data_IF_402426417917
#
_entry.id   IF_402426417917
#
_cell.length_a   1.000
_cell.length_b   1.000
_cell.length_c   1.000
_cell.angle_alpha   90.00
_cell.angle_beta   90.00
_cell.angle_gamma   90.00
#
_symmetry.space_group_name_H-M   'P 1'
#
loop_
_entity.id
_entity.type
_entity.pdbx_description
1 polymer ?
#
# COMPACT_ATOMS: atom_id res chain seq x y z
N UNK A 1 65.33 43.78 7.32
CA UNK A 1 64.00 42.85 7.98
C UNK A 1 64.47 40.94 7.82
N UNK A 2 64.70 40.18 8.24
CA UNK A 2 64.75 38.86 7.93
C UNK A 2 63.67 38.24 8.81
N UNK A 3 62.94 37.89 8.31
CA UNK A 3 61.37 36.86 8.26
C UNK A 3 62.31 35.40 8.70
N UNK A 4 62.44 35.21 10.15
CA UNK A 4 62.74 33.49 10.67
C UNK A 4 61.19 32.69 10.39
N UNK A 5 61.33 32.35 9.25
CA UNK A 5 60.57 30.99 8.87
C UNK A 5 60.75 30.15 9.76
N UNK A 6 59.83 30.09 11.22
CA UNK A 6 60.17 28.63 11.63
C UNK A 6 59.52 27.36 10.92
N UNK A 7 60.04 26.52 10.63
CA UNK A 7 59.75 25.24 10.03
C UNK A 7 58.73 24.53 10.85
N UNK A 8 57.42 24.42 10.28
CA UNK A 8 56.68 23.49 10.74
C UNK A 8 57.12 22.62 11.92
N UNK A 9 56.22 22.03 12.84
CA UNK A 9 56.67 20.98 14.09
C UNK A 9 56.10 19.27 13.07
N UNK A 10 57.24 18.79 13.26
CA UNK A 10 56.47 17.27 12.92
C UNK A 10 55.89 16.65 14.20
N UNK A 11 54.39 16.29 13.87
CA UNK A 11 53.24 15.39 14.43
C UNK A 11 54.28 14.38 15.47
N UNK A 12 54.77 13.48 14.79
CA UNK A 12 55.30 12.42 15.32
C UNK A 12 56.99 12.66 16.56
N UNK A 13 57.52 13.33 15.82
CA UNK A 13 59.02 13.78 17.24
C UNK A 13 58.79 14.71 16.98
N UNK A 14 57.79 15.74 16.93
CA UNK A 14 57.65 17.83 17.64
C UNK A 14 58.78 18.49 17.40
N UNK A 15 60.21 18.43 16.50
CA UNK A 15 60.87 18.97 15.64
C UNK A 15 60.71 19.58 14.67
N UNK A 16 61.14 21.10 14.82
CA UNK A 16 61.04 22.05 13.57
C UNK A 16 61.70 21.91 12.63
N UNK A 17 61.08 20.82 11.57
CA UNK A 17 61.87 20.10 11.00
C UNK A 17 60.72 18.92 9.85
N UNK A 18 59.02 19.69 9.77
CA UNK A 18 58.07 19.96 9.32
C UNK A 18 58.06 20.07 7.40
N UNK A 19 58.19 18.84 6.90
CA UNK A 19 58.84 19.68 5.21
C UNK A 19 57.52 19.05 4.02
N UNK A 20 56.63 17.79 5.00
CA UNK A 20 55.38 17.84 4.02
C UNK A 20 54.11 17.79 4.85
N UNK A 21 53.11 18.50 4.27
CA UNK A 21 51.83 18.67 4.65
C UNK A 21 51.00 17.67 4.57
N UNK A 22 50.12 16.78 5.24
CA UNK A 22 49.09 15.70 4.84
C UNK A 22 47.59 16.48 4.49
N UNK A 23 46.95 16.63 3.43
CA UNK A 23 45.99 17.24 3.55
C UNK A 23 45.07 16.53 4.38
N UNK A 24 45.07 15.42 4.69
CA UNK A 24 43.89 14.70 4.85
C UNK A 24 43.58 14.85 6.56
N UNK A 25 44.73 15.19 7.33
CA UNK A 25 45.07 14.89 8.53
C UNK A 25 45.37 16.42 9.13
N UNK A 26 45.85 17.33 8.01
CA UNK A 26 46.43 18.56 8.06
C UNK A 26 47.54 18.99 8.59
N UNK A 27 48.42 17.93 9.49
CA UNK A 27 49.58 17.44 10.25
C UNK A 27 50.72 17.97 9.24
N UNK A 28 51.90 18.21 9.74
CA UNK A 28 52.89 18.44 9.13
C UNK A 28 54.42 17.39 9.55
N UNK A 29 54.80 16.68 8.36
CA UNK A 29 55.48 15.60 9.01
C UNK A 29 56.93 16.23 8.24
N UNK A 30 57.85 15.35 8.90
CA UNK A 30 59.15 14.90 8.68
C UNK A 30 59.82 14.29 7.44
N UNK A 31 60.88 14.35 6.79
CA UNK A 31 60.89 13.23 5.51
C UNK A 31 60.94 11.74 6.13
N UNK A 32 61.32 11.50 6.75
CA UNK A 32 60.80 9.93 8.15
C UNK A 32 60.26 9.91 8.48
N UNK A 33 59.48 10.66 8.92
CA UNK A 33 58.13 10.66 9.62
C UNK A 33 56.56 10.58 8.94
N UNK A 34 57.08 11.16 7.57
CA UNK A 34 55.99 10.70 6.38
C UNK A 34 55.89 9.60 5.75
N UNK A 35 56.90 8.30 5.66
CA UNK A 35 56.47 6.71 5.30
C UNK A 35 55.91 6.46 6.77
N UNK A 36 55.71 6.37 7.77
CA UNK A 36 55.34 6.31 8.37
C UNK A 36 53.88 6.57 8.73
N UNK A 37 53.60 8.21 8.56
CA UNK A 37 52.29 7.84 8.20
C UNK A 37 51.16 7.83 7.09
N UNK A 38 52.22 7.47 6.22
CA UNK A 38 51.53 6.92 4.87
C UNK A 38 51.60 5.13 5.26
N UNK A 39 52.44 4.49 5.79
CA UNK A 39 52.24 3.06 6.05
C UNK A 39 50.92 2.94 7.32
N UNK A 40 50.64 4.19 8.03
CA UNK A 40 49.27 3.89 8.63
C UNK A 40 48.07 4.04 8.26
N UNK A 41 48.02 5.33 7.18
CA UNK A 41 46.75 4.76 6.14
C UNK A 41 46.58 4.05 5.85
N UNK A 42 47.72 3.02 4.58
CA UNK A 42 47.38 2.06 4.32
C UNK A 42 46.89 1.54 5.29
N UNK A 43 47.10 1.09 6.41
CA UNK A 43 46.89 0.21 7.46
C UNK A 43 45.01 0.18 7.87
N UNK A 44 44.81 1.47 7.83
CA UNK A 44 43.48 2.18 7.65
C UNK A 44 42.89 1.29 6.48
N UNK A 45 43.19 1.84 5.25
CA UNK A 45 42.66 0.84 4.31
C UNK A 45 42.15 -0.49 3.96
N UNK A 46 43.47 -1.42 4.68
CA UNK A 46 43.69 -2.94 4.72
C UNK A 46 42.05 -3.20 5.72
N UNK A 47 41.35 -2.57 7.09
CA UNK A 47 40.49 -2.24 7.88
C UNK A 47 39.12 -2.07 7.04
N UNK A 48 39.43 -1.14 6.36
CA UNK A 48 38.15 -0.73 5.41
C UNK A 48 37.69 -2.19 4.26
N UNK A 49 39.12 -2.72 3.81
CA UNK A 49 38.75 -3.62 2.79
C UNK A 49 38.25 -4.60 3.58
N UNK A 50 38.86 -5.14 4.91
CA UNK A 50 38.01 -6.41 5.70
C UNK A 50 36.39 -6.06 5.92
N UNK A 51 36.28 -4.64 6.39
CA UNK A 51 34.72 -4.27 6.61
C UNK A 51 33.77 -4.80 5.18
N UNK A 52 34.54 -4.21 4.09
CA UNK A 52 34.43 -4.00 2.90
C UNK A 52 33.57 -5.78 2.29
N UNK A 53 34.99 -6.53 2.77
CA UNK A 53 34.37 -8.03 2.48
C UNK A 53 33.25 -8.60 3.56
N UNK A 54 33.50 -8.34 4.75
CA UNK A 54 32.84 -9.16 5.42
C UNK A 54 30.69 -8.45 4.92
N UNK A 55 30.58 -7.49 4.52
CA UNK A 55 29.49 -6.68 3.94
C UNK A 55 29.39 -7.60 2.58
N UNK A 56 30.52 -7.68 2.47
CA UNK A 56 29.88 -8.59 1.02
C UNK A 56 29.49 -10.19 1.01
N UNK A 57 30.29 -10.81 1.76
CA UNK A 57 29.80 -11.94 2.40
C UNK A 57 28.74 -12.49 3.22
N UNK A 58 28.33 -11.05 4.06
CA UNK A 58 26.91 -11.45 4.63
C UNK A 58 26.07 -10.94 3.56
N UNK A 59 25.82 -10.08 2.36
CA UNK A 59 24.96 -9.72 1.53
C UNK A 59 25.25 -11.01 0.48
N UNK A 60 25.94 -12.11 0.19
CA UNK A 60 26.16 -12.74 -0.45
C UNK A 60 25.41 -14.10 0.28
N UNK A 61 25.96 -14.30 1.58
CA UNK A 61 24.70 -15.16 2.05
C UNK A 61 23.46 -14.71 2.54
N UNK A 62 22.95 -13.90 2.55
CA UNK A 62 21.31 -13.50 2.51
C UNK A 62 20.85 -13.42 1.06
N UNK A 63 21.44 -13.69 -0.36
CA UNK A 63 21.18 -14.31 -1.01
C UNK A 63 20.85 -15.62 -1.68
N UNK A 64 21.88 -16.82 -0.64
CA UNK A 64 21.83 -17.67 -0.68
C UNK A 64 21.16 -18.36 0.30
N UNK A 65 20.62 -17.81 1.13
CA UNK A 65 19.37 -18.26 2.15
C UNK A 65 18.79 -16.89 2.47
N UNK A 66 17.49 -17.06 2.65
CA UNK A 66 16.72 -16.14 2.63
C UNK A 66 16.68 -15.88 4.52
N UNK A 67 17.01 -14.93 4.98
CA UNK A 67 17.13 -15.32 6.42
C UNK A 67 14.92 -15.37 6.79
N UNK A 68 15.48 -16.66 7.51
CA UNK A 68 13.83 -16.44 8.60
C UNK A 68 12.66 -15.82 8.27
N UNK A 69 13.34 -14.23 8.92
CA UNK A 69 12.48 -12.68 9.14
C UNK A 69 11.80 -12.52 7.82
N UNK A 70 12.96 -12.08 6.82
CA UNK A 70 12.51 -12.10 5.58
C UNK A 70 11.34 -12.82 5.05
N UNK A 71 11.84 -14.31 4.79
CA UNK A 71 10.77 -15.10 4.81
C UNK A 71 9.70 -15.12 5.30
N UNK A 72 9.48 -15.34 6.36
CA UNK A 72 8.26 -15.18 7.00
C UNK A 72 7.38 -14.15 6.88
N UNK A 73 8.01 -12.82 6.80
CA UNK A 73 7.61 -11.65 6.00
C UNK A 73 6.94 -11.49 4.86
N UNK A 74 7.71 -12.16 3.45
CA UNK A 74 7.13 -12.27 2.14
C UNK A 74 5.94 -13.65 2.18
N UNK A 75 5.81 -14.64 3.14
CA UNK A 75 4.90 -15.64 3.49
C UNK A 75 3.78 -15.20 3.40
N UNK A 76 3.71 -13.71 4.69
CA UNK A 76 2.39 -13.24 5.34
C UNK A 76 1.88 -12.36 3.72
N UNK A 77 2.87 -11.65 3.11
CA UNK A 77 2.86 -10.90 2.29
C UNK A 77 1.69 -11.66 1.69
N UNK A 78 2.39 -12.53 0.87
CA UNK A 78 1.82 -13.25 0.08
C UNK A 78 0.25 -14.33 0.52
N UNK A 79 0.13 -14.45 1.67
CA UNK A 79 -1.57 -14.86 2.29
C UNK A 79 -2.36 -13.97 2.31
N UNK A 80 -2.11 -12.32 2.37
CA UNK A 80 -2.80 -11.01 1.69
C UNK A 80 -3.30 -11.44 0.70
N UNK A 81 -1.96 -11.42 -0.68
CA UNK A 81 -2.60 -11.42 -2.29
C UNK A 81 -3.51 -12.60 -2.87
N UNK A 82 -2.93 -13.52 -1.58
CA UNK A 82 -3.91 -14.90 -1.68
C UNK A 82 -5.28 -14.91 -1.39
N UNK A 83 -5.56 -14.18 -0.48
CA UNK A 83 -6.74 -14.13 0.28
C UNK A 83 -7.88 -13.02 -0.82
N UNK A 84 -7.15 -12.04 -1.29
CA UNK A 84 -7.31 -10.88 -1.92
C UNK A 84 -8.05 -11.46 -3.71
N UNK A 85 -7.06 -12.31 -3.96
CA UNK A 85 -7.37 -12.99 -5.42
C UNK A 85 -8.45 -13.51 -5.20
N UNK A 86 -8.67 -15.17 -3.79
CA UNK A 86 -9.55 -15.58 -4.14
C UNK A 86 -11.11 -14.93 -3.60
N UNK A 87 -11.25 -13.99 -2.67
CA UNK A 87 -12.20 -13.20 -2.23
C UNK A 87 -12.39 -12.80 -3.67
N UNK A 88 -11.93 -11.82 -4.63
CA UNK A 88 -12.02 -11.31 -5.61
C UNK A 88 -12.85 -12.12 -6.93
N UNK A 89 -12.16 -13.17 -6.71
CA UNK A 89 -12.59 -14.26 -7.58
C UNK A 89 -13.96 -14.61 -7.61
N UNK A 90 -14.64 -14.72 -6.09
CA UNK A 90 -15.97 -15.24 -5.71
C UNK A 90 -16.73 -14.08 -6.03
N UNK A 91 -16.24 -13.15 -5.74
CA UNK A 91 -17.32 -12.02 -5.84
C UNK A 91 -17.84 -11.54 -7.08
N UNK A 92 -16.74 -11.64 -8.25
CA UNK A 92 -16.90 -11.90 -9.83
C UNK A 92 -18.17 -13.18 -10.35
N UNK A 93 -17.46 -14.34 -9.62
CA UNK A 93 -18.52 -15.34 -9.76
C UNK A 93 -20.12 -15.10 -9.50
N UNK A 94 -19.81 -14.57 -8.45
CA UNK A 94 -21.23 -14.37 -7.44
C UNK A 94 -22.17 -13.32 -7.97
N UNK A 95 -22.10 -11.94 -8.70
CA UNK A 95 -22.30 -11.43 -9.35
C UNK A 95 -22.67 -11.80 -10.96
N UNK A 96 -21.88 -12.32 -11.36
CA UNK A 96 -22.23 -12.95 -12.39
C UNK A 96 -23.62 -13.99 -12.77
N UNK A 97 -23.49 -14.65 -11.84
CA UNK A 97 -24.84 -15.74 -10.90
C UNK A 97 -26.15 -14.78 -10.85
N UNK A 98 -25.94 -13.68 -10.28
CA UNK A 98 -26.74 -13.02 -10.13
C UNK A 98 -27.59 -12.63 -11.54
N UNK A 99 -26.54 -11.95 -12.21
CA UNK A 99 -26.94 -11.19 -13.46
C UNK A 99 -27.70 -12.53 -14.18
N UNK A 100 -26.99 -13.47 -14.61
CA UNK A 100 -27.45 -14.50 -14.86
C UNK A 100 -28.90 -14.96 -14.43
N UNK A 101 -29.24 -15.09 -13.20
CA UNK A 101 -30.48 -15.56 -12.56
C UNK A 101 -31.53 -14.32 -12.99
N UNK A 102 -30.96 -12.99 -12.83
CA UNK A 102 -31.55 -11.70 -13.22
C UNK A 102 -32.04 -12.42 -14.66
N UNK A 103 -31.32 -12.16 -15.71
CA UNK A 103 -31.92 -12.31 -16.69
C UNK A 103 -33.11 -13.00 -17.51
N UNK A 104 -32.28 -14.60 -16.39
CA UNK A 104 -33.81 -15.82 -17.13
C UNK A 104 -34.91 -15.42 -16.39
N UNK A 105 -34.73 -14.97 -15.45
CA UNK A 105 -36.24 -14.68 -14.53
C UNK A 105 -37.12 -13.34 -15.32
N UNK A 106 -35.87 -12.79 -16.16
CA UNK A 106 -37.34 -11.30 -17.19
C UNK A 106 -37.39 -11.89 -18.69
N UNK A 107 -36.35 -12.94 -18.81
CA UNK A 107 -36.81 -13.58 -20.04
C UNK A 107 -38.03 -14.54 -20.12
N UNK A 108 -38.37 -15.73 -19.00
CA UNK A 108 -39.32 -16.48 -18.46
C UNK A 108 -40.10 -15.98 -18.15
N UNK A 109 -40.24 -14.62 -17.51
CA UNK A 109 -41.51 -13.97 -17.10
C UNK A 109 -41.78 -13.19 -18.27
N UNK A 110 -41.33 -12.22 -19.15
CA UNK A 110 -41.95 -12.25 -20.46
C UNK A 110 -42.93 -13.38 -21.09
N UNK A 111 -41.72 -14.44 -21.42
CA UNK A 111 -43.25 -15.42 -22.11
C UNK A 111 -43.95 -16.16 -21.29
N UNK A 112 -43.90 -16.18 -20.09
CA UNK A 112 -45.26 -16.86 -19.46
C UNK A 112 -46.25 -15.72 -19.21
N UNK A 113 -45.94 -14.21 -19.20
CA UNK A 113 -46.88 -13.43 -19.08
C UNK A 113 -47.45 -13.61 -20.92
N UNK A 114 -46.89 -13.79 -21.92
CA UNK A 114 -47.21 -13.90 -23.31
C UNK A 114 -48.71 -14.85 -23.37
N UNK A 115 -48.18 -15.94 -22.88
CA UNK A 115 -48.63 -17.53 -22.96
C UNK A 115 -50.22 -17.11 -22.26
N UNK A 116 -49.68 -16.16 -21.07
CA UNK A 116 -51.34 -16.24 -20.43
C UNK A 116 -52.42 -15.24 -21.02
N UNK A 117 -51.64 -14.26 -22.03
CA UNK A 117 -52.22 -13.47 -23.09
C UNK A 117 -53.01 -13.93 -23.88
N UNK A 118 -52.49 -14.96 -24.35
CA UNK A 118 -52.38 -15.85 -25.56
C UNK A 118 -53.64 -16.87 -25.33
N UNK A 119 -53.74 -17.53 -24.11
CA UNK A 119 -54.44 -18.51 -23.24
C UNK A 119 -56.01 -17.68 -23.12
N UNK A 120 -55.89 -16.38 -22.71
CA UNK A 120 -57.17 -15.70 -22.91
C UNK A 120 -57.73 -15.14 -24.31
N UNK A 121 -56.93 -14.58 -25.14
CA UNK A 121 -57.37 -14.95 -26.20
C UNK A 121 -57.94 -16.11 -27.21
N UNK A 122 -57.54 -17.32 -26.82
CA UNK A 122 -58.11 -18.50 -27.21
C UNK A 122 -59.14 -18.92 -25.98
N UNK A 123 -59.53 -18.35 -25.19
CA UNK A 123 -60.86 -18.04 -24.23
C UNK A 123 -61.88 -17.63 -25.14
N UNK A 124 -61.73 -16.26 -25.84
CA UNK A 124 -62.16 -15.25 -25.78
C UNK A 124 -62.85 -15.83 -27.27
N UNK A 125 -61.80 -15.98 -28.36
CA UNK A 125 -62.20 -16.81 -29.34
C UNK A 125 -62.97 -18.50 -29.47
N UNK A 126 -62.92 -19.08 -28.13
CA UNK A 126 -64.30 -20.36 -27.73
C UNK A 126 -65.50 -19.70 -27.27
N UNK A 127 -65.50 -18.74 -26.77
CA UNK A 127 -66.89 -17.98 -26.38
C UNK A 127 -67.57 -17.63 -27.45
N UNK A 128 -66.89 -16.60 -28.34
CA UNK A 128 -67.30 -16.12 -29.56
C UNK A 128 -67.94 -16.96 -30.53
N UNK A 129 -66.84 -18.12 -31.02
CA UNK A 129 -67.19 -19.30 -31.28
C UNK A 129 -68.88 -20.40 -30.86
N UNK A 130 -68.55 -20.42 -30.03
CA UNK A 130 -70.25 -21.21 -29.06
C UNK A 130 -70.87 -20.25 -29.29
N UNK A 131 -70.82 -19.08 -28.74
CA UNK A 131 -72.38 -18.24 -28.52
C UNK A 131 -72.81 -17.06 -30.44
N UNK A 132 -71.89 -17.94 -31.26
CA UNK A 132 -72.31 -17.24 -32.53
C UNK A 132 -72.35 -15.76 -32.29
N UNK A 133 -71.19 -15.38 -31.67
CA UNK A 133 -71.16 -13.60 -30.80
C UNK A 133 -69.98 -12.95 -31.51
N UNK A 134 -70.11 -12.89 -32.75
CA UNK A 134 -68.71 -11.85 -33.34
C UNK A 134 -69.44 -11.20 -34.95
N UNK A 135 -68.53 -10.12 -35.20
CA UNK A 135 -68.32 -9.43 -36.08
C UNK A 135 -67.13 -9.28 -36.90
N UNK A 136 -67.20 -8.46 -38.13
CA UNK A 136 -65.98 -8.95 -38.50
C UNK A 136 -65.24 -7.82 -38.07
N UNK A 137 -65.59 -6.66 -37.74
CA UNK A 137 -64.62 -5.90 -36.82
C UNK A 137 -63.91 -6.81 -35.49
N UNK A 138 -64.38 -7.85 -34.79
CA UNK A 138 -63.66 -8.33 -33.91
C UNK A 138 -62.91 -9.53 -34.28
N UNK A 139 -63.37 -10.32 -35.57
CA UNK A 139 -62.52 -10.88 -36.25
C UNK A 139 -60.75 -9.96 -36.78
N UNK A 140 -60.80 -8.91 -37.04
CA UNK A 140 -60.10 -8.04 -37.37
C UNK A 140 -59.44 -7.44 -36.39
N UNK A 141 -59.79 -7.43 -34.99
CA UNK A 141 -59.37 -6.99 -34.00
C UNK A 141 -58.30 -7.89 -33.37
N UNK A 142 -58.72 -9.14 -33.25
CA UNK A 142 -58.02 -10.79 -32.85
C UNK A 142 -57.35 -10.93 -33.91
N UNK A 143 -57.03 -10.84 -35.19
CA UNK A 143 -56.41 -11.11 -36.16
C UNK A 143 -55.28 -9.84 -35.60
N UNK A 144 -55.65 -8.77 -35.72
CA UNK A 144 -54.41 -7.71 -35.16
C UNK A 144 -53.51 -8.40 -33.92
N UNK A 145 -54.02 -8.47 -32.73
CA UNK A 145 -53.77 -9.00 -31.45
C UNK A 145 -52.26 -10.07 -32.40
N UNK A 146 -53.32 -10.97 -32.68
CA UNK A 146 -52.28 -12.23 -33.18
C UNK A 146 -51.12 -11.90 -33.71
N UNK A 147 -51.25 -10.92 -34.88
CA UNK A 147 -49.92 -10.61 -35.55
C UNK A 147 -48.93 -9.94 -34.59
N UNK A 148 -49.40 -8.69 -33.95
CA UNK A 148 -48.64 -8.12 -32.71
C UNK A 148 -47.99 -9.17 -31.78
N UNK A 149 -48.32 -9.96 -31.49
CA UNK A 149 -48.33 -11.00 -30.49
C UNK A 149 -46.75 -11.73 -31.44
N UNK A 150 -47.11 -12.49 -32.84
CA UNK A 150 -46.30 -13.51 -33.47
C UNK A 150 -45.44 -12.05 -33.15
N UNK A 151 -45.29 -10.79 -33.95
CA UNK A 151 -44.16 -10.21 -33.87
C UNK A 151 -43.22 -10.15 -32.59
N UNK A 152 -44.29 -9.72 -31.38
CA UNK A 152 -43.61 -9.54 -30.14
C UNK A 152 -42.61 -10.80 -29.96
N UNK A 153 -43.07 -12.13 -29.92
CA UNK A 153 -42.32 -13.18 -29.88
C UNK A 153 -41.40 -13.57 -30.21
N UNK A 154 -41.53 -13.64 -32.03
CA UNK A 154 -40.03 -13.20 -33.00
C UNK A 154 -39.12 -12.44 -32.67
N UNK A 155 -39.51 -11.36 -32.11
CA UNK A 155 -38.49 -10.14 -31.76
C UNK A 155 -38.84 -9.46 -30.26
N UNK A 156 -38.72 -10.77 -29.84
CA UNK A 156 -38.59 -9.97 -27.72
C UNK A 156 -37.83 -9.16 -27.90
N UNK A 157 -38.63 -7.93 -26.67
CA UNK A 157 -38.22 -6.26 -26.62
C UNK A 157 -36.90 -6.71 -25.89
N UNK A 158 -35.56 -6.33 -26.26
CA UNK A 158 -34.86 -5.14 -25.85
C UNK A 158 -33.83 -5.71 -23.92
N UNK A 159 -34.29 -6.58 -24.30
CA UNK A 159 -32.51 -6.60 -23.02
C UNK A 159 -31.83 -6.14 -23.36
N UNK A 160 -30.75 -5.52 -22.42
CA UNK A 160 -29.18 -5.29 -22.92
C UNK A 160 -28.88 -5.39 -21.72
N UNK A 161 -27.50 -6.52 -21.51
CA UNK A 161 -26.83 -6.80 -20.68
C UNK A 161 -25.26 -4.91 -20.90
N UNK A 162 -25.47 -4.32 -19.92
CA UNK A 162 -24.09 -3.11 -19.75
C UNK A 162 -23.33 -3.69 -18.35
N UNK A 163 -22.26 -3.11 -18.82
CA UNK A 163 -21.25 -3.31 -17.98
C UNK A 163 -21.55 -1.90 -16.82
N UNK A 164 -21.44 -1.96 -15.56
CA UNK A 164 -21.07 -0.88 -14.63
C UNK A 164 -19.98 -0.03 -14.47
N UNK A 165 -19.85 1.13 -14.66
CA UNK A 165 -19.00 2.08 -14.59
C UNK A 165 -17.73 1.98 -13.23
N UNK A 166 -18.51 1.23 -11.94
CA UNK A 166 -17.88 1.32 -11.16
C UNK A 166 -17.21 -0.21 -10.84
N UNK A 167 -15.58 0.41 -10.78
CA UNK A 167 -14.92 -1.20 -10.23
C UNK A 167 -15.46 -2.23 -9.38
N UNK A 168 -15.64 -3.28 -9.52
CA UNK A 168 -16.01 -4.70 -8.63
C UNK A 168 -14.91 -5.07 -7.80
N UNK A 169 -13.79 -5.15 -8.48
CA UNK A 169 -12.42 -5.76 -7.33
C UNK A 169 -11.37 -3.88 -7.77
N UNK A 170 -10.95 -4.05 -6.38
CA UNK A 170 -9.95 -2.56 -6.49
C UNK A 170 -8.58 -3.80 -6.38
N UNK A 171 -7.66 -2.80 -7.04
CA UNK A 171 -6.19 -2.88 -7.64
C UNK A 171 -5.61 -3.06 -6.40
N UNK A 172 -4.37 -3.92 -6.09
CA UNK A 172 -3.78 -4.28 -4.98
C UNK A 172 -2.90 -3.28 -5.57
N UNK A 173 -1.46 -2.50 -4.45
CA UNK A 173 -0.30 -2.29 -4.52
C UNK A 173 0.18 -2.53 -3.74
N UNK A 174 2.09 -2.47 -4.05
CA UNK A 174 3.00 -2.79 -2.51
C UNK A 174 4.01 -1.36 -2.53
N UNK A 175 3.71 -0.66 -1.37
CA UNK A 175 4.34 0.68 -0.79
C UNK A 175 5.85 -0.33 -0.37
N UNK A 176 6.88 0.33 -0.79
CA UNK A 176 8.53 0.22 -0.35
C UNK A 176 8.21 1.76 0.62
N UNK A 177 8.63 1.55 2.10
CA UNK A 177 9.22 2.82 2.66
C UNK A 177 10.49 2.20 3.03
N UNK A 178 11.63 3.48 2.58
CA UNK A 178 12.71 3.61 2.66
C UNK A 178 12.98 4.52 3.92
N UNK A 179 13.40 3.89 5.19
CA UNK A 179 13.55 4.89 6.47
C UNK A 179 14.58 5.13 6.53
N UNK A 180 15.17 6.00 5.94
CA UNK A 180 16.45 6.62 6.33
C UNK A 180 16.66 8.18 7.58
N UNK A 181 15.31 8.59 7.44
CA UNK A 181 15.80 9.59 8.50
C UNK A 181 15.20 9.64 9.59
N UNK A 182 16.39 10.27 9.76
CA UNK A 182 16.87 10.81 11.45
C UNK A 182 16.31 12.12 11.53
N UNK A 183 15.53 12.20 12.97
CA UNK A 183 15.12 13.46 13.71
C UNK A 183 16.42 13.96 13.90
N UNK A 184 16.27 15.51 13.73
CA UNK A 184 17.23 16.47 13.38
C UNK A 184 17.01 17.59 14.23
N UNK A 185 15.99 17.54 14.82
CA UNK A 185 15.39 18.78 15.78
C UNK A 185 14.38 18.40 16.74
N UNK A 186 14.52 19.09 17.81
CA UNK A 186 13.38 19.37 18.94
C UNK A 186 13.67 20.58 19.56
N UNK A 187 12.00 20.65 20.48
CA UNK A 187 12.05 21.95 21.07
C UNK A 187 11.31 21.24 22.30
N UNK A 188 11.52 21.33 23.76
CA UNK A 188 11.34 20.74 24.95
C UNK A 188 12.37 19.61 25.20
N UNK A 189 12.03 18.83 26.36
CA UNK A 189 12.99 17.95 26.26
C UNK A 189 12.73 16.48 26.17
N UNK A 190 13.21 16.58 24.73
CA UNK A 190 13.23 15.39 24.09
C UNK A 190 14.53 14.46 23.85
N UNK A 191 14.62 13.02 24.32
CA UNK A 191 16.01 12.14 24.02
C UNK A 191 15.43 11.74 22.74
N UNK A 192 16.61 11.61 21.95
CA UNK A 192 16.85 10.22 20.65
C UNK A 192 17.86 9.32 21.21
N UNK A 193 16.52 8.24 20.98
CA UNK A 193 17.31 7.00 21.05
C UNK A 193 17.19 6.28 19.40
N UNK A 194 17.58 4.99 18.92
CA UNK A 194 17.52 4.23 17.88
C UNK A 194 18.70 5.32 16.97
N UNK A 195 19.68 6.12 17.53
CA UNK A 195 19.98 6.65 16.73
C UNK A 195 19.67 7.33 15.82
N UNK A 196 18.33 8.25 16.34
CA UNK A 196 17.85 9.36 16.09
C UNK A 196 16.18 9.09 15.57
N UNK A 197 16.23 7.86 15.20
CA UNK A 197 15.09 7.38 14.59
C UNK A 197 13.41 7.34 15.72
N UNK A 198 13.76 7.31 16.91
CA UNK A 198 13.00 7.21 18.12
C UNK A 198 13.10 8.74 18.90
N UNK A 199 12.34 9.44 18.62
CA UNK A 199 11.91 10.58 19.75
C UNK A 199 10.97 10.08 21.38
N UNK A 200 12.12 10.18 22.05
CA UNK A 200 11.73 9.91 23.72
C UNK A 200 11.42 11.40 24.53
N UNK A 201 9.87 11.94 24.56
CA UNK A 201 9.72 12.95 25.73
C UNK A 201 9.82 12.50 26.96
N UNK A 202 10.74 13.46 27.58
CA UNK A 202 11.12 13.18 29.07
C UNK A 202 9.99 13.28 29.96
N UNK A 203 9.94 12.47 30.67
CA UNK A 203 8.19 13.22 32.04
C UNK A 203 8.62 14.60 32.58
N UNK A 204 8.10 15.65 32.07
CA UNK A 204 7.98 16.98 32.40
C UNK A 204 6.75 17.89 32.28
N UNK A 205 6.00 18.47 33.44
CA UNK A 205 4.96 19.01 32.68
C UNK A 205 5.51 20.20 31.56
N UNK A 206 6.35 20.15 30.52
CA UNK A 206 6.13 20.94 29.30
C UNK A 206 4.72 20.92 28.58
N UNK A 207 4.15 22.08 28.06
CA UNK A 207 3.00 21.92 27.50
C UNK A 207 3.16 21.73 26.07
N UNK A 208 4.03 21.83 25.44
CA UNK A 208 4.90 21.65 24.21
C UNK A 208 5.85 20.97 24.09
N UNK A 209 6.10 20.18 22.94
CA UNK A 209 7.12 19.47 22.63
C UNK A 209 7.17 19.56 20.73
N UNK A 210 7.84 19.81 20.13
CA UNK A 210 8.35 19.63 18.93
C UNK A 210 9.87 18.64 18.52
N UNK A 211 9.12 17.69 18.10
CA UNK A 211 9.99 16.83 17.30
C UNK A 211 10.01 17.05 15.66
N UNK A 212 11.26 17.14 15.19
CA UNK A 212 11.61 17.46 13.32
C UNK A 212 12.09 16.35 12.91
N UNK A 213 12.16 15.78 11.60
CA UNK A 213 13.18 15.31 10.91
C UNK A 213 13.24 15.62 8.93
N UNK A 214 13.13 14.84 8.52
CA UNK A 214 13.31 15.56 7.04
C UNK A 214 12.52 14.90 6.21
N UNK A 215 11.54 14.54 6.33
CA UNK A 215 10.45 14.05 6.03
C UNK A 215 9.05 14.09 6.56
N UNK A 216 7.89 13.98 5.65
CA UNK A 216 6.31 13.98 6.32
C UNK A 216 6.10 12.82 7.05
N UNK A 217 5.86 12.61 8.37
CA UNK A 217 5.55 11.87 9.23
C UNK A 217 3.96 11.80 9.55
N UNK A 218 3.46 10.59 8.88
CA UNK A 218 2.34 10.36 8.88
C UNK A 218 1.26 10.27 10.28
N UNK A 219 1.79 8.90 11.06
CA UNK A 219 1.58 8.66 12.41
C UNK A 219 2.71 8.65 13.17
N UNK A 220 2.05 8.46 14.60
CA UNK A 220 2.97 8.84 16.19
C UNK A 220 2.23 7.90 17.10
N UNK A 221 3.01 7.23 17.92
CA UNK A 221 2.88 6.42 18.93
C UNK A 221 3.03 7.93 20.26
N UNK A 222 1.78 8.26 20.99
CA UNK A 222 2.33 8.72 22.39
C UNK A 222 1.77 7.84 23.30
N UNK A 223 2.44 7.45 24.65
CA UNK A 223 2.00 6.97 25.40
C UNK A 223 1.63 7.77 26.66
N UNK A 224 -0.20 7.66 27.02
CA UNK A 224 -0.71 8.44 28.13
C UNK A 224 -0.84 7.53 29.34
N UNK A 225 -0.43 8.43 30.26
CA UNK A 225 0.23 7.45 31.36
C UNK A 225 -1.08 8.82 32.87
N UNK A 226 -2.21 8.10 32.61
CA UNK A 226 -3.33 8.13 33.26
C UNK A 226 -3.42 8.13 34.74
N UNK A 227 -3.42 8.73 36.00
CA UNK A 227 -3.16 8.76 36.83
C UNK A 227 -4.36 8.80 37.45
N UNK A 228 -5.34 7.51 37.85
CA UNK A 228 -6.63 7.99 38.14
C UNK A 228 -6.69 8.10 40.02
N UNK A 229 -7.09 9.50 40.26
CA UNK A 229 -6.88 9.99 41.69
C UNK A 229 -8.33 9.45 42.57
N UNK A 230 -8.34 8.75 43.25
CA UNK A 230 -9.69 8.53 44.33
C UNK A 230 -10.03 9.00 45.07
N UNK A 231 -10.75 10.05 44.85
CA UNK A 231 -11.76 10.97 45.76
C UNK A 231 -12.10 10.26 46.93
N UNK A 232 -11.72 10.85 47.83
CA UNK A 232 -11.53 10.36 49.25
C UNK A 232 -12.93 11.54 49.79
N UNK A 233 -14.08 11.06 50.07
CA UNK A 233 -14.68 11.46 51.31
C UNK A 233 -15.70 12.25 51.25
N UNK A 234 -16.67 12.53 50.70
CA UNK A 234 -18.06 13.45 51.12
C UNK A 234 -18.25 12.38 52.25
N UNK A 235 -18.48 13.24 53.54
CA UNK A 235 -18.91 12.71 54.75
C UNK A 235 -19.59 13.98 54.88
N UNK A 236 -21.24 13.51 54.96
CA UNK A 236 -22.03 14.16 55.69
C UNK A 236 -22.05 14.13 56.97
#
# INVERSE_FOLDING_TARGET
MTTNLSKPLCRICNKERGVFKCDGCSDHFCFQHTGNHRQHVIKQLDHVEEIHNLVQESLAQQSAEPRQDVQALQDELMKKIDVWERDSIAKIKKVAEETRNELIQHTTGYLTHKKLELDKLTNELCLARQNIDFIESDLREWMNKLNKMKAEIINPVKIAVREAGVPLVTKMHIDVFESFDLFERTSGKVIFEENGKVAVVQDGLENYVEVRGKSEYTTGKRTLSLKIEKLSGWSL
#
